data_IF_156352462613
#
_entry.id   IF_156352462613
#
_cell.length_a   1.000
_cell.length_b   1.000
_cell.length_c   1.000
_cell.angle_alpha   90.00
_cell.angle_beta   90.00
_cell.angle_gamma   90.00
#
_symmetry.space_group_name_H-M   'P 1'
#
loop_
_entity.id
_entity.type
_entity.pdbx_description
1 polymer ?
2 polymer ?
3 water ?
#
# COMPACT_ATOMS: atom_id res chain seq x y z
N UNK A 1 -14.60 -8.40 -12.69
CA UNK A 1 -14.35 -7.65 -11.43
C UNK A 1 -13.57 -6.36 -11.68
N UNK A 2 -13.92 -5.32 -10.93
CA UNK A 2 -13.26 -4.03 -11.04
C UNK A 2 -12.22 -3.91 -9.93
N UNK A 3 -10.98 -3.62 -10.33
CA UNK A 3 -9.87 -3.47 -9.40
C UNK A 3 -9.66 -2.02 -8.98
N UNK A 4 -9.33 -1.83 -7.71
CA UNK A 4 -9.07 -0.51 -7.15
C UNK A 4 -7.68 -0.52 -6.53
N UNK A 5 -6.97 0.59 -6.68
CA UNK A 5 -5.64 0.73 -6.11
C UNK A 5 -5.57 2.01 -5.30
N UNK A 6 -4.99 1.90 -4.11
CA UNK A 6 -4.83 3.02 -3.20
C UNK A 6 -3.45 3.64 -3.41
N UNK A 7 -3.41 4.96 -3.48
CA UNK A 7 -2.16 5.68 -3.68
C UNK A 7 -1.30 5.71 -2.43
N UNK A 8 -0.06 5.28 -2.56
CA UNK A 8 0.90 5.26 -1.46
C UNK A 8 1.55 6.63 -1.30
N UNK A 9 1.71 7.35 -2.42
CA UNK A 9 2.32 8.68 -2.41
C UNK A 9 1.61 9.62 -3.38
N UNK A 10 1.94 10.91 -3.29
CA UNK A 10 1.38 11.91 -4.19
C UNK A 10 2.13 11.74 -5.49
N UNK A 11 1.43 11.90 -6.61
CA UNK A 11 2.08 11.81 -7.90
C UNK A 11 1.79 13.10 -8.64
N UNK A 12 2.82 13.93 -8.77
CA UNK A 12 2.70 15.20 -9.46
C UNK A 12 3.20 14.98 -10.89
N UNK A 13 2.28 14.99 -11.87
CA UNK A 13 2.53 14.79 -13.30
C UNK A 13 3.49 15.80 -13.91
N UNK A 14 4.37 15.32 -14.79
CA UNK A 14 5.35 16.18 -15.45
C UNK A 14 5.08 16.22 -16.95
N UNK A 15 4.17 15.35 -17.40
CA UNK A 15 3.79 15.26 -18.81
C UNK A 15 2.27 15.15 -18.90
N UNK A 16 1.71 15.57 -20.03
CA UNK A 16 0.26 15.51 -20.24
C UNK A 16 -0.21 14.07 -20.46
N UNK A 17 -1.40 13.76 -19.95
CA UNK A 17 -1.95 12.43 -20.09
C UNK A 17 -1.70 11.57 -18.86
N UNK A 18 -1.03 12.16 -17.88
CA UNK A 18 -0.71 11.48 -16.63
C UNK A 18 -1.71 11.84 -15.54
N UNK A 19 -2.20 10.81 -14.86
CA UNK A 19 -3.19 10.98 -13.80
C UNK A 19 -2.59 11.45 -12.48
N UNK A 20 -2.95 12.66 -12.08
CA UNK A 20 -2.48 13.25 -10.84
C UNK A 20 -3.28 12.72 -9.66
N UNK A 21 -2.60 12.48 -8.54
CA UNK A 21 -3.28 11.99 -7.35
C UNK A 21 -2.51 12.29 -6.09
N UNK A 22 -3.21 12.17 -4.97
CA UNK A 22 -2.65 12.40 -3.65
C UNK A 22 -2.68 11.09 -2.88
N UNK A 23 -1.81 10.99 -1.88
CA UNK A 23 -1.71 9.82 -1.03
C UNK A 23 -3.06 9.53 -0.36
N UNK A 24 -3.56 8.31 -0.55
CA UNK A 24 -4.84 7.95 0.05
C UNK A 24 -5.96 7.85 -0.96
N UNK A 25 -5.76 8.42 -2.14
CA UNK A 25 -6.78 8.38 -3.19
C UNK A 25 -6.92 6.96 -3.74
N UNK A 26 -8.12 6.63 -4.20
CA UNK A 26 -8.39 5.31 -4.75
C UNK A 26 -8.72 5.42 -6.23
N UNK A 27 -7.85 4.82 -7.04
CA UNK A 27 -7.99 4.83 -8.49
C UNK A 27 -8.65 3.54 -8.96
N UNK A 28 -9.47 3.66 -10.00
CA UNK A 28 -10.15 2.52 -10.59
C UNK A 28 -9.31 2.06 -11.79
N UNK A 29 -8.80 0.84 -11.72
CA UNK A 29 -7.97 0.29 -12.79
C UNK A 29 -8.72 0.06 -14.09
N UNK A 30 -8.09 0.49 -15.18
CA UNK A 30 -8.63 0.33 -16.52
C UNK A 30 -7.67 -0.55 -17.32
N UNK A 31 -6.37 -0.29 -17.16
CA UNK A 31 -5.34 -1.06 -17.86
C UNK A 31 -4.02 -1.11 -17.10
N UNK A 32 -3.40 -2.29 -17.12
CA UNK A 32 -2.12 -2.49 -16.45
C UNK A 32 -1.22 -3.50 -17.15
N UNK A 33 -1.22 -3.44 -18.48
CA UNK A 33 -0.40 -4.33 -19.31
C UNK A 33 1.07 -3.96 -19.16
N UNK A 34 1.31 -2.65 -19.03
CA UNK A 34 2.65 -2.12 -18.86
C UNK A 34 3.05 -2.24 -17.39
N UNK A 35 4.22 -2.85 -17.12
CA UNK A 35 4.76 -3.06 -15.77
C UNK A 35 4.97 -1.77 -14.97
N UNK A 36 5.21 -0.67 -15.68
CA UNK A 36 5.47 0.62 -15.03
C UNK A 36 4.36 1.65 -15.12
N UNK A 37 3.72 1.74 -16.28
CA UNK A 37 2.66 2.73 -16.48
C UNK A 37 1.26 2.13 -16.60
N UNK A 38 0.45 2.38 -15.58
CA UNK A 38 -0.92 1.89 -15.54
C UNK A 38 -1.91 3.01 -15.82
N UNK A 39 -3.08 2.65 -16.32
CA UNK A 39 -4.12 3.63 -16.61
C UNK A 39 -5.29 3.44 -15.66
N UNK A 40 -5.85 4.55 -15.19
CA UNK A 40 -6.97 4.49 -14.27
C UNK A 40 -7.91 5.68 -14.33
N UNK A 41 -8.96 5.61 -13.53
CA UNK A 41 -9.97 6.65 -13.44
C UNK A 41 -10.09 7.16 -12.01
N UNK A 42 -9.71 8.42 -11.80
CA UNK A 42 -9.79 9.05 -10.50
C UNK A 42 -10.78 10.20 -10.68
N UNK A 43 -11.99 9.98 -10.18
CA UNK A 43 -13.09 10.94 -10.29
C UNK A 43 -13.38 11.17 -11.78
N UNK A 44 -13.47 12.43 -12.20
CA UNK A 44 -13.74 12.74 -13.61
C UNK A 44 -12.46 12.81 -14.45
N UNK A 45 -11.35 12.35 -13.87
CA UNK A 45 -10.06 12.35 -14.55
C UNK A 45 -9.56 10.94 -14.89
N UNK A 46 -8.94 10.81 -16.06
CA UNK A 46 -8.41 9.53 -16.53
C UNK A 46 -7.03 9.72 -17.14
N UNK A 47 -6.11 8.81 -16.83
CA UNK A 47 -4.76 8.88 -17.36
C UNK A 47 -3.85 7.80 -16.82
N UNK A 48 -2.56 7.89 -17.14
CA UNK A 48 -1.58 6.90 -16.68
C UNK A 48 -0.78 7.36 -15.46
N UNK A 49 -0.31 6.39 -14.68
CA UNK A 49 0.44 6.67 -13.46
C UNK A 49 1.46 5.57 -13.16
N UNK A 50 2.46 5.87 -12.31
CA UNK A 50 3.51 4.92 -11.93
C UNK A 50 2.92 3.78 -11.12
N UNK A 51 3.07 2.56 -11.62
CA UNK A 51 2.54 1.36 -10.96
C UNK A 51 3.03 1.19 -9.52
N UNK A 52 4.27 1.62 -9.25
CA UNK A 52 4.86 1.50 -7.91
C UNK A 52 4.36 2.52 -6.88
N UNK A 53 3.53 3.46 -7.31
CA UNK A 53 2.97 4.47 -6.40
C UNK A 53 1.66 4.02 -5.76
N UNK A 54 1.23 2.81 -6.09
CA UNK A 54 -0.02 2.27 -5.57
C UNK A 54 0.09 0.80 -5.17
N UNK A 55 -1.01 0.28 -4.62
CA UNK A 55 -1.15 -1.11 -4.21
C UNK A 55 -2.66 -1.40 -4.16
N UNK A 56 -3.06 -2.69 -4.16
CA UNK A 56 -4.48 -3.06 -4.13
C UNK A 56 -5.32 -2.50 -2.98
N UNK A 57 -6.60 -2.29 -3.28
CA UNK A 57 -7.59 -1.75 -2.33
C UNK A 57 -8.77 -2.75 -2.23
N UNK A 58 -9.71 -2.49 -1.33
CA UNK A 58 -10.89 -3.35 -1.12
C UNK A 58 -11.63 -3.74 -2.40
N UNK B 2 11.33 -13.30 1.69
CA UNK B 2 10.00 -13.59 1.08
C UNK B 2 8.92 -12.65 1.61
N UNK B 3 8.10 -12.15 0.70
CA UNK B 3 6.98 -11.27 1.00
C UNK B 3 7.19 -10.16 2.03
N UNK B 4 7.17 -8.93 1.54
CA UNK B 4 7.32 -7.75 2.37
C UNK B 4 6.02 -6.96 2.28
N UNK B 5 5.67 -6.28 3.36
CA UNK B 5 4.46 -5.47 3.40
C UNK B 5 4.83 -4.06 3.86
N UNK B 6 4.03 -3.08 3.46
CA UNK B 6 4.28 -1.69 3.83
C UNK B 6 3.10 -1.09 4.57
N UNK B 7 3.41 -0.30 5.59
CA UNK B 7 2.40 0.34 6.42
C UNK B 7 1.66 1.47 5.72
N UNK B 8 0.33 1.41 5.78
CA UNK B 8 -0.52 2.43 5.18
C UNK B 8 -0.80 3.53 6.18
N UNK B 9 -0.87 3.16 7.46
CA UNK B 9 -1.14 4.13 8.52
C UNK B 9 -0.25 3.85 9.73
N UNK B 10 -0.18 4.83 10.62
CA UNK B 10 0.59 4.71 11.86
C UNK B 10 -0.15 3.72 12.75
N UNK B 11 0.59 2.88 13.46
CA UNK B 11 -0.03 1.92 14.35
C UNK B 11 0.64 1.92 15.72
N UNK B 12 -0.07 2.43 16.71
CA UNK B 12 0.42 2.46 18.07
C UNK B 12 -0.32 1.39 18.87
N UNK B 13 0.36 0.26 19.14
CA UNK B 13 -0.16 -0.89 19.88
C UNK B 13 -0.71 -0.55 21.26
N UNK B 14 -1.87 -1.12 21.56
CA UNK B 14 -2.53 -0.90 22.84
C UNK B 14 -2.46 -2.16 23.68
N UNK B 15 -1.86 -3.21 23.12
CA UNK B 15 -1.74 -4.49 23.79
C UNK B 15 -0.33 -5.05 23.66
N UNK B 16 -0.10 -6.21 24.28
CA UNK B 16 1.19 -6.89 24.26
C UNK B 16 1.42 -7.71 22.98
N UNK B 17 2.68 -7.77 22.55
CA UNK B 17 3.03 -8.52 21.36
C UNK B 17 2.68 -7.83 20.06
N UNK B 18 2.09 -6.64 20.15
CA UNK B 18 1.72 -5.89 18.95
C UNK B 18 2.85 -4.99 18.48
N UNK B 19 3.22 -5.17 17.21
CA UNK B 19 4.30 -4.44 16.56
C UNK B 19 3.91 -3.02 16.15
N UNK B 20 4.55 -2.03 16.77
CA UNK B 20 4.28 -0.63 16.47
C UNK B 20 4.95 -0.23 15.17
N UNK B 21 4.35 0.71 14.45
CA UNK B 21 4.94 1.18 13.20
C UNK B 21 4.38 2.49 12.66
N UNK B 22 5.14 3.10 11.75
CA UNK B 22 4.75 4.35 11.13
C UNK B 22 4.42 4.06 9.68
N UNK B 23 3.62 4.93 9.07
CA UNK B 23 3.26 4.79 7.67
C UNK B 23 4.56 4.80 6.85
N UNK B 24 4.63 3.95 5.84
CA UNK B 24 5.83 3.90 5.02
C UNK B 24 6.80 2.81 5.45
N UNK B 25 6.65 2.32 6.68
CA UNK B 25 7.53 1.26 7.18
C UNK B 25 7.35 -0.01 6.37
N UNK B 26 8.46 -0.70 6.15
CA UNK B 26 8.46 -1.96 5.42
C UNK B 26 8.68 -3.07 6.44
N UNK B 27 7.79 -4.06 6.40
CA UNK B 27 7.82 -5.18 7.32
C UNK B 27 7.93 -6.51 6.59
N UNK B 28 8.78 -7.39 7.12
CA UNK B 28 8.96 -8.72 6.54
C UNK B 28 7.93 -9.64 7.17
N UNK B 29 7.15 -10.31 6.33
CA UNK B 29 6.10 -11.22 6.79
C UNK B 29 6.68 -12.54 7.30
N UNK B 30 6.24 -12.95 8.48
CA UNK B 30 6.69 -14.20 9.10
C UNK B 30 5.54 -15.21 9.09
N UNK B 31 4.37 -14.74 9.52
CA UNK B 31 3.20 -15.60 9.60
C UNK B 31 1.89 -14.84 9.38
N UNK B 32 0.96 -15.47 8.67
CA UNK B 32 -0.35 -14.89 8.43
C UNK B 32 -1.45 -15.93 8.52
N UNK B 33 -1.38 -16.76 9.56
CA UNK B 33 -2.38 -17.80 9.80
C UNK B 33 -3.70 -17.13 10.13
N UNK B 34 -3.63 -16.11 10.98
CA UNK B 34 -4.81 -15.34 11.36
C UNK B 34 -5.02 -14.33 10.22
N UNK B 35 -6.25 -14.25 9.68
CA UNK B 35 -6.57 -13.32 8.59
C UNK B 35 -6.46 -11.84 8.97
N UNK B 36 -6.57 -11.55 10.26
CA UNK B 36 -6.51 -10.17 10.74
C UNK B 36 -5.22 -9.78 11.45
N UNK B 37 -4.64 -10.71 12.21
CA UNK B 37 -3.41 -10.43 12.94
C UNK B 37 -2.21 -11.16 12.37
N UNK B 38 -1.42 -10.43 11.60
CA UNK B 38 -0.23 -10.96 10.96
C UNK B 38 1.03 -10.70 11.77
N UNK B 39 1.98 -11.62 11.68
CA UNK B 39 3.25 -11.48 12.39
C UNK B 39 4.35 -11.16 11.39
N UNK B 40 5.22 -10.23 11.78
CA UNK B 40 6.30 -9.84 10.90
C UNK B 40 7.49 -9.24 11.63
N UNK B 41 8.49 -8.86 10.85
CA UNK B 41 9.71 -8.27 11.39
C UNK B 41 9.88 -6.85 10.87
N UNK B 42 10.13 -5.92 11.79
CA UNK B 42 10.36 -4.52 11.47
C UNK B 42 11.68 -4.18 12.17
N UNK B 43 12.77 -4.29 11.43
CA UNK B 43 14.12 -4.08 11.95
C UNK B 43 14.34 -5.07 13.10
N UNK B 44 14.69 -4.59 14.29
CA UNK B 44 14.93 -5.46 15.43
C UNK B 44 13.73 -5.74 16.35
N UNK B 45 12.53 -5.49 15.85
CA UNK B 45 11.31 -5.74 16.63
C UNK B 45 10.44 -6.76 15.90
N UNK B 46 9.90 -7.71 16.66
CA UNK B 46 9.03 -8.74 16.10
C UNK B 46 7.69 -8.74 16.84
N UNK B 47 6.60 -8.97 16.10
CA UNK B 47 5.29 -8.98 16.73
C UNK B 47 4.14 -9.02 15.73
N UNK B 48 2.91 -8.98 16.24
CA UNK B 48 1.74 -9.02 15.37
C UNK B 48 1.17 -7.63 15.07
N UNK B 49 0.58 -7.50 13.89
CA UNK B 49 0.01 -6.24 13.44
C UNK B 49 -1.25 -6.49 12.61
N UNK B 50 -2.19 -5.53 12.62
CA UNK B 50 -3.45 -5.64 11.87
C UNK B 50 -3.20 -5.66 10.36
N UNK B 51 -3.73 -6.69 9.70
CA UNK B 51 -3.57 -6.88 8.26
C UNK B 51 -4.21 -5.78 7.41
N UNK B 52 -5.15 -5.04 7.98
CA UNK B 52 -5.81 -3.97 7.25
C UNK B 52 -5.03 -2.65 7.30
N UNK B 53 -3.86 -2.68 7.94
CA UNK B 53 -2.98 -1.51 8.05
C UNK B 53 -1.79 -1.59 7.10
N UNK B 54 -1.76 -2.62 6.26
CA UNK B 54 -0.66 -2.82 5.31
C UNK B 54 -1.13 -3.35 3.95
N UNK B 55 -0.20 -3.33 3.00
CA UNK B 55 -0.40 -3.84 1.65
C UNK B 55 1.01 -4.26 1.19
N UNK B 56 1.11 -5.12 0.17
CA UNK B 56 2.39 -5.61 -0.35
C UNK B 56 3.45 -4.59 -0.77
N UNK B 57 4.70 -4.91 -0.44
CA UNK B 57 5.86 -4.10 -0.80
C UNK B 57 6.70 -4.98 -1.72
N UNK B 58 6.60 -4.72 -3.02
CA UNK B 58 7.31 -5.51 -4.03
C UNK B 58 8.83 -5.61 -3.91
N UNK B 59 9.49 -4.53 -3.49
CA UNK B 59 10.94 -4.52 -3.32
C UNK B 59 11.71 -4.83 -4.61
N UNK B 60 11.94 -3.79 -5.41
CA UNK B 60 12.66 -3.90 -6.67
C UNK B 60 12.02 -4.89 -7.64
C UNK C 1 9.72 8.68 -0.97
N UNK C 2 9.05 9.06 -2.07
CA UNK C 2 8.40 8.12 -2.98
C UNK C 2 9.42 7.24 -3.70
N UNK C 3 8.95 6.16 -4.34
CA UNK C 3 9.83 5.26 -5.08
C UNK C 3 10.16 5.92 -6.42
N UNK C 4 11.23 5.47 -7.09
CA UNK C 4 11.61 6.05 -8.38
C UNK C 4 10.58 5.84 -9.49
N UNK C 5 10.19 6.94 -10.14
CA UNK C 5 9.24 6.89 -11.24
C UNK C 5 10.02 6.33 -12.43
N UNK C 6 9.53 5.25 -13.03
CA UNK C 6 10.24 4.68 -14.17
C UNK C 6 10.29 5.62 -15.36
N UNK C 7 11.16 5.37 -16.34
CA UNK C 7 11.28 6.22 -17.53
C UNK C 7 9.97 6.28 -18.32
N UNK C 8 9.50 7.49 -18.58
CA UNK C 8 8.27 7.69 -19.34
C UNK C 8 8.36 7.14 -20.77
C UNK D 1 -7.91 5.88 8.04
N UNK D 2 -7.28 5.81 9.22
CA UNK D 2 -7.06 4.57 9.96
C UNK D 2 -8.36 3.84 10.29
N UNK D 3 -8.53 2.62 9.75
CA UNK D 3 -9.73 1.80 9.97
C UNK D 3 -9.67 1.19 11.38
N UNK D 4 -10.81 0.73 11.90
CA UNK D 4 -10.76 0.14 13.24
C UNK D 4 -9.94 -1.16 13.21
N UNK D 5 -9.19 -1.40 14.27
CA UNK D 5 -8.36 -2.59 14.39
C UNK D 5 -9.23 -3.77 14.84
N UNK D 6 -9.05 -4.93 14.21
CA UNK D 6 -9.82 -6.10 14.59
C UNK D 6 -9.51 -6.52 16.01
N UNK D 7 -10.43 -7.23 16.68
CA UNK D 7 -10.24 -7.68 18.06
C UNK D 7 -9.15 -8.74 18.17
N UNK D 8 -8.45 -8.75 19.30
CA UNK D 8 -7.41 -9.74 19.54
C UNK D 8 -8.09 -11.08 19.82
N UNK D 9 -7.32 -12.16 19.80
CA UNK D 9 -7.86 -13.49 20.05
C UNK D 9 -8.37 -13.57 21.49
#
# INVERSE_FOLDING_TARGET
>A
ETKFVQALFDFNPQESGELAFKRGDVITLINKDDPNWWEGQLNNRRGIFPSNYVCPYNSN
>B
ETKFVQALFDFNPQESGELAFKRGDVITLINKDDPNWWEGQLNNRRGIFPSNYVCPYNSN
>C
XPPPVXPRR
>D
XPPPVXPRR
#
